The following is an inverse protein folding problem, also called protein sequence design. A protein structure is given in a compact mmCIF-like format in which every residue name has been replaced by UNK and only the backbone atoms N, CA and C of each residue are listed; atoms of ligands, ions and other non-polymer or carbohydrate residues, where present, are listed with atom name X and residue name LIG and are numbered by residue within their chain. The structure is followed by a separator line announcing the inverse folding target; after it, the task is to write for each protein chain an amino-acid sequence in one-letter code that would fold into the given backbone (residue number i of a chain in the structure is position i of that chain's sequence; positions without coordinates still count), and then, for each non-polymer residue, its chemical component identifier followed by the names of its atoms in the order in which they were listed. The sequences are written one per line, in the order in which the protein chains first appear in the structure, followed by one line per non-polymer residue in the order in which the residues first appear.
data_IF_252795679337
#
_entry.id   IF_252795679337
#
_cell.length_a   1.000
_cell.length_b   1.000
_cell.length_c   1.000
_cell.angle_alpha   90.00
_cell.angle_beta   90.00
_cell.angle_gamma   90.00
#
_symmetry.space_group_name_H-M   'P 1'
#
loop_
_entity.id
_entity.type
_entity.pdbx_description
1 polymer ?
#
# COMPACT_ATOMS: atom_id res chain seq x y z
N UNK A 1 16.74 36.03 -14.40
CA UNK A 1 15.87 36.08 -13.11
C UNK A 1 14.89 36.35 -13.91
N UNK A 2 13.44 35.84 -13.49
CA UNK A 2 12.02 36.12 -14.27
C UNK A 2 11.41 36.61 -13.02
N UNK A 3 10.93 37.44 -12.68
CA UNK A 3 10.28 38.32 -11.03
C UNK A 3 9.35 38.14 -11.37
N UNK A 4 8.56 38.23 -12.86
CA UNK A 4 6.83 38.27 -12.90
C UNK A 4 6.82 36.96 -14.11
N UNK A 5 5.36 37.10 -13.99
CA UNK A 5 4.47 35.91 -14.64
C UNK A 5 5.23 35.98 -16.20
N UNK A 6 5.99 34.91 -16.73
CA UNK A 6 6.66 35.60 -17.75
C UNK A 6 5.67 33.97 -18.65
N UNK A 7 5.39 34.53 -19.97
CA UNK A 7 5.04 33.87 -21.06
C UNK A 7 5.26 33.49 -22.29
N UNK A 8 5.62 32.42 -22.83
CA UNK A 8 6.14 32.15 -24.39
C UNK A 8 4.75 30.84 -25.12
N UNK A 9 3.98 31.64 -25.90
CA UNK A 9 2.76 31.06 -26.56
C UNK A 9 3.05 31.16 -27.74
N UNK A 10 2.71 29.70 -28.63
CA UNK A 10 2.91 29.29 -30.01
C UNK A 10 3.61 29.93 -31.02
N UNK A 11 4.86 30.20 -30.09
CA UNK A 11 6.53 30.33 -30.76
C UNK A 11 6.89 29.54 -31.36
N UNK A 12 7.70 29.62 -32.57
CA UNK A 12 8.84 28.63 -33.19
C UNK A 12 10.44 29.14 -32.86
N UNK A 13 10.97 28.52 -31.95
CA UNK A 13 12.55 28.43 -31.91
C UNK A 13 13.31 27.71 -32.93
N UNK A 14 13.95 28.69 -33.52
CA UNK A 14 14.87 28.46 -35.17
C UNK A 14 16.02 27.90 -34.69
N UNK A 15 16.53 28.33 -33.64
CA UNK A 15 18.24 28.27 -33.35
C UNK A 15 17.76 27.32 -31.48
N UNK A 16 18.84 26.81 -31.23
CA UNK A 16 19.48 26.36 -29.84
C UNK A 16 18.81 27.19 -28.52
N UNK A 17 17.85 26.90 -28.22
CA UNK A 17 17.67 27.70 -26.47
C UNK A 17 18.28 27.21 -25.51
N UNK A 18 18.94 28.06 -24.93
CA UNK A 18 19.93 27.85 -23.48
C UNK A 18 19.45 28.40 -22.70
N UNK A 19 18.63 28.46 -21.59
CA UNK A 19 18.30 28.66 -20.77
C UNK A 19 18.63 28.26 -19.53
N UNK A 20 19.84 28.46 -19.10
CA UNK A 20 21.41 28.03 -18.14
C UNK A 20 20.78 28.93 -17.03
N UNK A 21 20.70 28.20 -15.46
CA UNK A 21 20.52 28.60 -14.07
C UNK A 21 19.90 29.56 -14.16
N UNK A 22 18.66 29.74 -14.94
CA UNK A 22 17.56 30.31 -14.94
C UNK A 22 16.81 30.09 -13.06
N UNK A 23 16.48 31.46 -13.03
CA UNK A 23 15.90 31.79 -11.73
C UNK A 23 14.39 32.25 -11.92
N UNK A 24 13.05 31.54 -11.95
CA UNK A 24 12.35 31.69 -11.98
C UNK A 24 11.41 31.90 -10.49
N UNK A 25 11.13 33.32 -9.80
CA UNK A 25 9.94 33.37 -8.91
C UNK A 25 8.77 34.07 -9.21
N UNK A 26 8.09 33.80 -10.26
CA UNK A 26 6.57 33.52 -11.10
C UNK A 26 6.03 32.96 -11.73
N UNK A 27 5.51 32.22 -12.34
CA UNK A 27 5.19 31.37 -13.31
C UNK A 27 5.79 31.19 -14.38
N UNK A 28 6.33 30.22 -15.09
CA UNK A 28 7.06 30.23 -16.10
C UNK A 28 6.09 29.49 -17.45
N UNK A 29 5.36 29.99 -18.27
CA UNK A 29 4.93 29.30 -19.28
C UNK A 29 5.63 29.55 -20.58
N UNK A 30 5.35 28.04 -21.48
CA UNK A 30 6.13 27.87 -22.54
C UNK A 30 5.01 26.59 -23.38
N UNK A 31 4.37 27.25 -23.60
CA UNK A 31 2.68 26.84 -23.76
C UNK A 31 2.91 26.31 -25.71
N UNK A 32 2.82 25.22 -25.96
CA UNK A 32 2.33 24.93 -27.37
C UNK A 32 3.74 25.73 -28.56
N UNK A 33 4.73 26.02 -27.99
CA UNK A 33 6.00 26.52 -28.77
C UNK A 33 7.11 25.14 -29.67
N UNK A 34 7.15 25.35 -30.54
CA UNK A 34 8.41 24.36 -31.72
C UNK A 34 9.24 24.95 -31.21
N UNK A 35 10.49 24.06 -30.90
CA UNK A 35 11.93 23.91 -30.75
C UNK A 35 12.46 23.22 -31.73
N UNK A 36 13.20 23.45 -32.73
CA UNK A 36 13.46 23.16 -33.90
C UNK A 36 14.84 22.66 -33.90
N UNK A 37 15.78 22.72 -32.64
CA UNK A 37 16.90 22.72 -31.86
C UNK A 37 17.12 22.33 -30.95
N UNK A 38 18.33 21.96 -29.84
CA UNK A 38 18.20 21.28 -28.55
C UNK A 38 17.73 22.38 -28.18
N UNK A 39 17.05 22.67 -27.00
CA UNK A 39 16.53 22.95 -25.60
C UNK A 39 17.29 22.40 -24.62
N UNK A 40 17.98 23.48 -23.75
CA UNK A 40 18.81 23.25 -22.67
C UNK A 40 18.35 24.29 -21.49
N UNK A 41 17.99 23.71 -20.19
CA UNK A 41 17.27 24.15 -19.19
C UNK A 41 18.21 24.12 -18.08
N UNK A 42 19.68 23.90 -18.12
CA UNK A 42 19.83 23.36 -17.06
C UNK A 42 20.34 23.66 -15.84
N UNK A 43 20.21 23.67 -14.83
CA UNK A 43 20.75 24.31 -13.46
C UNK A 43 19.35 25.13 -12.98
N UNK A 44 18.31 25.01 -13.16
CA UNK A 44 17.55 26.12 -12.83
C UNK A 44 16.46 26.15 -11.86
N UNK A 45 15.78 27.16 -11.41
CA UNK A 45 15.31 26.88 -10.45
C UNK A 45 13.67 27.83 -10.54
N UNK A 46 12.71 27.19 -10.64
CA UNK A 46 11.50 27.39 -10.52
C UNK A 46 11.24 27.25 -9.15
N UNK A 47 10.58 28.19 -8.51
CA UNK A 47 10.00 28.39 -7.61
C UNK A 47 8.05 28.47 -7.59
N UNK A 48 7.66 28.86 -8.92
CA UNK A 48 6.10 28.76 -8.97
C UNK A 48 6.18 27.77 -10.57
N UNK A 49 5.03 28.16 -10.70
CA UNK A 49 4.59 26.99 -11.70
C UNK A 49 5.62 27.01 -12.86
N UNK A 50 5.80 25.84 -13.51
CA UNK A 50 6.19 25.61 -14.75
C UNK A 50 5.44 25.04 -15.81
N UNK A 51 5.55 25.27 -17.09
CA UNK A 51 4.81 24.42 -18.21
C UNK A 51 5.21 24.72 -19.19
N UNK A 52 5.26 23.40 -19.96
CA UNK A 52 5.97 23.45 -21.29
C UNK A 52 4.69 22.54 -22.43
N UNK A 53 3.71 22.71 -21.67
CA UNK A 53 2.32 21.82 -22.09
C UNK A 53 2.23 22.33 -23.57
N UNK A 54 1.89 21.47 -24.18
CA UNK A 54 1.97 21.19 -25.90
C UNK A 54 2.72 21.56 -27.04
N UNK A 55 4.08 21.57 -25.95
CA UNK A 55 5.15 21.98 -26.88
C UNK A 55 5.87 20.90 -27.93
N UNK A 56 6.42 21.14 -28.84
CA UNK A 56 7.20 20.17 -29.60
C UNK A 56 8.55 20.58 -29.75
N UNK A 57 9.42 19.57 -29.40
CA UNK A 57 10.77 19.16 -29.42
C UNK A 57 11.74 18.46 -30.33
N UNK A 58 11.81 18.77 -31.18
CA UNK A 58 12.40 18.23 -32.50
C UNK A 58 13.81 17.45 -32.52
N UNK A 59 14.48 18.14 -31.31
CA UNK A 59 15.79 17.40 -31.09
C UNK A 59 15.91 17.45 -29.30
N UNK A 60 16.56 17.13 -29.00
CA UNK A 60 16.82 17.03 -27.32
C UNK A 60 16.92 18.09 -26.04
N UNK A 61 16.22 17.42 -25.20
CA UNK A 61 15.69 18.88 -24.25
C UNK A 61 16.15 18.18 -23.06
N UNK A 62 16.80 19.07 -22.04
CA UNK A 62 17.72 18.79 -21.30
C UNK A 62 17.63 19.87 -19.98
N UNK A 63 16.88 19.38 -19.00
CA UNK A 63 16.50 20.09 -17.24
C UNK A 63 17.20 19.65 -16.45
N UNK A 64 18.15 19.10 -16.57
CA UNK A 64 19.26 18.44 -15.69
C UNK A 64 19.37 19.52 -14.21
N UNK A 65 19.84 19.07 -13.45
CA UNK A 65 20.39 19.66 -12.20
C UNK A 65 18.97 20.97 -11.82
N UNK A 66 17.94 20.63 -12.30
CA UNK A 66 17.15 21.90 -11.83
C UNK A 66 16.07 21.56 -10.81
N UNK A 67 15.57 22.10 -9.91
CA UNK A 67 14.35 22.51 -8.95
C UNK A 67 13.36 22.94 -9.60
N UNK A 68 12.39 22.38 -8.83
CA UNK A 68 11.18 22.46 -9.29
C UNK A 68 10.29 22.40 -8.34
N UNK A 69 9.84 23.84 -7.69
CA UNK A 69 9.24 23.77 -5.85
C UNK A 69 7.85 23.72 -6.47
N UNK A 70 7.32 23.76 -7.37
CA UNK A 70 5.62 23.97 -7.35
C UNK A 70 5.62 22.60 -8.80
N UNK A 71 4.08 22.85 -8.76
CA UNK A 71 3.70 22.08 -10.30
C UNK A 71 4.42 22.30 -11.41
N UNK A 72 4.90 21.33 -12.35
CA UNK A 72 5.86 21.37 -13.47
C UNK A 72 5.03 20.35 -14.55
N UNK A 73 4.45 21.19 -15.32
CA UNK A 73 3.52 21.02 -16.11
C UNK A 73 4.12 20.50 -17.93
N UNK A 74 4.49 19.30 -18.24
CA UNK A 74 5.15 18.83 -19.12
C UNK A 74 4.08 18.48 -19.88
N UNK A 75 2.73 18.16 -19.97
CA UNK A 75 1.62 17.70 -20.82
C UNK A 75 1.73 17.66 -22.16
N UNK A 76 1.07 16.13 -22.72
CA UNK A 76 0.69 16.75 -24.57
C UNK A 76 1.46 17.13 -24.96
N UNK A 77 2.88 17.35 -24.81
CA UNK A 77 4.48 17.64 -25.47
C UNK A 77 4.82 16.25 -26.16
N UNK A 78 5.09 16.62 -27.60
CA UNK A 78 5.99 15.40 -28.18
C UNK A 78 7.66 15.72 -28.30
N UNK A 79 8.53 15.08 -27.73
CA UNK A 79 9.69 14.75 -28.02
C UNK A 79 10.23 13.94 -28.85
N UNK A 80 10.95 14.35 -29.91
CA UNK A 80 11.20 13.61 -30.90
C UNK A 80 12.57 12.82 -30.94
N UNK A 81 13.73 13.45 -29.61
CA UNK A 81 14.89 12.95 -29.65
C UNK A 81 14.53 12.53 -27.91
N UNK A 82 15.83 12.91 -27.08
CA UNK A 82 15.87 12.28 -26.13
C UNK A 82 15.45 13.49 -25.20
N UNK A 83 15.03 13.11 -23.98
CA UNK A 83 14.40 13.88 -22.68
C UNK A 83 15.17 13.50 -21.32
N UNK A 84 15.99 14.59 -20.61
CA UNK A 84 16.48 14.41 -19.41
C UNK A 84 16.25 15.37 -18.40
N UNK A 85 15.83 15.06 -16.94
CA UNK A 85 15.44 15.15 -16.04
C UNK A 85 16.66 15.21 -15.00
N UNK A 86 17.71 14.06 -15.11
CA UNK A 86 19.21 14.11 -14.63
C UNK A 86 19.41 14.64 -13.22
N UNK A 87 19.47 14.54 -11.89
CA UNK A 87 20.01 14.74 -10.49
C UNK A 87 18.42 16.28 -10.44
N UNK A 88 17.26 16.45 -11.03
CA UNK A 88 16.52 17.38 -10.51
C UNK A 88 15.86 16.99 -9.39
N UNK A 89 14.84 17.78 -8.98
CA UNK A 89 14.37 17.95 -7.85
C UNK A 89 12.88 18.48 -8.39
N UNK A 90 11.62 17.77 -7.97
CA UNK A 90 10.45 17.71 -7.98
C UNK A 90 10.05 17.96 -6.58
N UNK A 91 9.42 19.20 -5.95
CA UNK A 91 8.69 18.87 -4.72
C UNK A 91 7.56 18.34 -5.29
N UNK A 92 6.54 19.20 -5.77
CA UNK A 92 4.79 18.90 -5.99
C UNK A 92 4.56 18.20 -6.63
N UNK A 93 4.28 18.09 -7.85
CA UNK A 93 4.26 17.21 -8.85
C UNK A 93 4.59 17.84 -9.98
N UNK A 94 4.44 16.35 -11.35
CA UNK A 94 5.25 15.90 -12.61
C UNK A 94 4.31 15.92 -12.98
N UNK A 95 3.29 16.43 -14.18
CA UNK A 95 3.06 15.89 -15.37
C UNK A 95 3.62 15.56 -16.50
N UNK A 96 3.69 14.26 -17.05
CA UNK A 96 4.19 14.51 -18.48
C UNK A 96 2.37 13.36 -19.36
N UNK A 97 1.65 13.89 -19.21
CA UNK A 97 0.64 13.27 -19.19
C UNK A 97 0.08 13.23 -20.99
N UNK A 98 -0.20 12.28 -21.43
CA UNK A 98 -0.40 12.67 -22.92
C UNK A 98 0.60 12.61 -24.16
N UNK A 99 1.61 13.01 -23.25
CA UNK A 99 2.92 13.26 -23.84
C UNK A 99 3.58 12.16 -24.55
N UNK A 100 4.41 12.74 -26.18
CA UNK A 100 4.82 11.02 -27.02
C UNK A 100 6.39 11.35 -26.69
N UNK A 101 6.95 10.55 -26.44
CA UNK A 101 8.25 10.48 -26.76
C UNK A 101 8.76 9.37 -27.11
N UNK A 102 9.48 9.70 -28.49
CA UNK A 102 10.42 9.36 -29.60
C UNK A 102 11.65 8.61 -28.96
N UNK A 103 12.41 9.32 -28.42
CA UNK A 103 13.43 9.00 -28.01
C UNK A 103 13.24 8.68 -26.34
N UNK A 104 14.42 8.29 -25.80
CA UNK A 104 14.80 8.38 -24.04
C UNK A 104 14.14 9.34 -23.04
N UNK A 105 13.69 9.03 -22.10
CA UNK A 105 13.16 9.95 -21.11
C UNK A 105 13.77 9.17 -19.58
N UNK A 106 14.97 10.27 -19.13
CA UNK A 106 15.82 9.51 -18.07
C UNK A 106 15.32 10.69 -16.54
N UNK A 107 15.04 9.91 -15.82
CA UNK A 107 15.20 10.43 -14.11
C UNK A 107 16.15 10.06 -13.16
N UNK A 108 17.86 9.55 -13.44
CA UNK A 108 18.91 9.40 -13.20
C UNK A 108 18.83 10.48 -11.94
N UNK A 109 19.27 9.62 -10.63
CA UNK A 109 19.31 10.71 -9.48
C UNK A 109 18.37 11.66 -9.08
N UNK A 110 17.23 11.77 -9.89
CA UNK A 110 15.77 12.60 -9.55
C UNK A 110 15.37 11.95 -8.41
N UNK A 111 14.91 13.42 -7.85
CA UNK A 111 13.65 13.49 -6.70
C UNK A 111 12.47 13.63 -7.53
N UNK A 112 11.76 11.93 -7.66
CA UNK A 112 10.65 12.60 -7.89
C UNK A 112 9.51 12.95 -6.45
N UNK A 113 8.39 13.93 -7.30
CA UNK A 113 6.92 14.62 -6.76
C UNK A 113 6.12 13.71 -5.72
N UNK A 114 5.65 14.52 -5.16
CA UNK A 114 4.39 14.05 -4.57
C UNK A 114 3.25 13.39 -5.51
N UNK A 115 3.27 13.85 -6.69
CA UNK A 115 2.46 13.37 -7.36
C UNK A 115 2.85 13.24 -9.03
N UNK A 116 2.96 12.01 -9.67
CA UNK A 116 3.93 11.98 -10.85
C UNK A 116 2.67 11.33 -11.86
N UNK A 117 2.37 12.10 -13.07
CA UNK A 117 1.43 11.92 -13.92
C UNK A 117 1.62 11.71 -14.95
N UNK A 118 1.77 10.06 -15.19
CA UNK A 118 2.16 8.91 -16.75
C UNK A 118 0.89 9.23 -17.66
N UNK A 119 -0.75 9.03 -17.39
CA UNK A 119 -1.13 8.56 -17.66
C UNK A 119 -1.43 9.29 -19.30
N UNK A 120 -1.73 8.04 -20.00
CA UNK A 120 -1.91 8.22 -21.77
C UNK A 120 -0.56 8.95 -22.33
N UNK A 121 1.04 8.68 -21.83
CA UNK A 121 2.16 8.54 -22.41
C UNK A 121 2.24 7.49 -22.92
N UNK A 122 3.16 8.08 -24.21
CA UNK A 122 3.16 6.83 -24.95
C UNK A 122 4.89 7.06 -25.12
N UNK A 123 5.47 6.07 -25.35
CA UNK A 123 6.55 5.76 -24.96
C UNK A 123 7.09 4.81 -25.81
N UNK A 124 8.29 5.16 -26.87
CA UNK A 124 9.30 4.30 -27.84
C UNK A 124 10.17 3.47 -27.69
N UNK A 125 10.51 3.50 -25.76
CA UNK A 125 12.20 2.90 -25.44
C UNK A 125 11.21 2.78 -24.25
N UNK A 126 11.78 2.02 -23.02
CA UNK A 126 11.44 1.43 -22.24
C UNK A 126 11.76 3.00 -20.69
N UNK A 127 11.35 3.36 -19.74
CA UNK A 127 10.74 4.31 -19.04
C UNK A 127 11.53 3.65 -17.93
N UNK A 128 12.58 3.77 -17.26
CA UNK A 128 13.63 3.05 -16.00
C UNK A 128 13.08 4.15 -14.81
N UNK A 129 12.26 3.77 -13.65
CA UNK A 129 11.58 4.39 -12.79
C UNK A 129 12.79 3.73 -11.58
N UNK A 130 13.45 2.75 -11.29
CA UNK A 130 14.39 2.19 -9.82
C UNK A 130 15.62 3.05 -9.80
N UNK A 131 15.97 3.92 -10.57
CA UNK A 131 17.48 4.63 -10.98
C UNK A 131 17.07 6.02 -10.10
N UNK A 132 16.14 6.29 -9.20
CA UNK A 132 16.07 7.64 -8.82
C UNK A 132 16.38 7.47 -7.81
N UNK A 133 16.01 8.76 -7.25
CA UNK A 133 16.57 9.39 -5.77
C UNK A 133 15.45 9.02 -5.26
N UNK A 134 15.55 7.99 -4.26
CA UNK A 134 14.53 7.50 -3.65
C UNK A 134 14.55 8.01 -1.56
N UNK A 135 15.87 8.70 -1.79
CA UNK A 135 16.26 9.62 -0.80
C UNK A 135 15.96 8.70 1.12
N UNK A 136 15.55 9.59 2.06
CA UNK A 136 14.68 9.07 2.81
C UNK A 136 13.49 9.29 2.69
N UNK A 137 12.65 8.80 1.44
CA UNK A 137 11.30 9.75 1.26
C UNK A 137 10.53 9.42 2.35
N UNK A 138 9.95 10.30 3.34
CA UNK A 138 8.88 10.36 4.22
C UNK A 138 7.65 10.33 3.62
N UNK A 139 7.28 9.86 2.77
CA UNK A 139 5.93 9.92 1.99
C UNK A 139 6.25 8.80 0.73
N UNK A 140 4.97 8.55 0.26
CA UNK A 140 4.51 7.17 -0.51
C UNK A 140 4.18 8.72 -2.01
N UNK A 141 4.64 8.04 -3.24
CA UNK A 141 4.55 8.78 -4.55
C UNK A 141 2.93 8.54 -5.00
N UNK A 142 2.40 9.33 -5.30
CA UNK A 142 0.96 8.99 -5.60
C UNK A 142 1.34 8.97 -7.59
N UNK A 143 0.81 8.16 -8.18
CA UNK A 143 1.35 7.42 -9.55
C UNK A 143 0.15 7.44 -10.23
N UNK A 144 -0.30 8.05 -11.30
CA UNK A 144 -1.31 8.17 -12.39
C UNK A 144 -0.53 7.35 -13.37
N UNK A 145 -1.03 6.42 -14.09
CA UNK A 145 -0.77 5.63 -15.16
C UNK A 145 -1.97 4.87 -15.90
N UNK A 146 -2.95 5.83 -16.17
CA UNK A 146 -4.19 5.46 -16.94
C UNK A 146 -3.62 5.44 -18.39
N UNK A 147 -4.26 4.91 -18.93
CA UNK A 147 -3.90 4.15 -20.57
C UNK A 147 -2.44 4.54 -20.87
N UNK A 148 -1.32 4.15 -20.12
CA UNK A 148 -0.15 4.59 -19.80
C UNK A 148 0.37 3.06 -21.15
N UNK A 149 1.47 2.99 -21.79
CA UNK A 149 1.91 1.63 -21.91
C UNK A 149 3.15 1.09 -21.37
N UNK A 150 1.90 0.37 -20.20
CA UNK A 150 3.02 -0.28 -18.85
C UNK A 150 4.21 -1.39 -19.35
N UNK A 151 4.04 -2.12 -20.45
CA UNK A 151 5.20 -2.58 -20.49
C UNK A 151 6.54 -1.69 -21.14
N UNK A 152 6.21 -0.78 -21.29
CA UNK A 152 7.38 0.03 -21.23
C UNK A 152 7.99 0.93 -19.99
N UNK A 153 7.50 0.71 -19.18
CA UNK A 153 7.63 1.50 -17.63
C UNK A 153 8.46 0.56 -16.52
N UNK A 154 9.42 0.53 -16.59
CA UNK A 154 9.94 -0.40 -15.03
C UNK A 154 9.92 0.29 -14.17
N UNK A 155 8.91 -0.13 -12.91
CA UNK A 155 8.83 0.33 -11.41
C UNK A 155 8.88 -0.56 -10.53
N UNK A 156 9.78 0.06 -9.25
CA UNK A 156 10.00 -0.60 -8.33
C UNK A 156 8.29 -0.01 -7.07
N UNK A 157 7.61 -0.48 -7.22
CA UNK A 157 6.23 0.18 -6.57
C UNK A 157 5.74 -0.18 -4.93
N UNK A 158 6.99 -0.02 -4.25
CA UNK A 158 7.13 -0.31 -2.95
C UNK A 158 7.33 1.48 -2.42
N UNK A 159 7.35 2.31 -2.93
CA UNK A 159 7.15 3.58 -2.75
C UNK A 159 6.38 4.54 -3.44
N UNK A 160 5.39 3.43 -4.05
CA UNK A 160 4.13 4.18 -5.03
C UNK A 160 2.55 3.66 -4.43
N UNK A 161 1.62 4.49 -5.35
CA UNK A 161 0.30 4.11 -4.45
C UNK A 161 -0.12 4.98 -6.15
N UNK A 162 -1.18 4.06 -6.67
CA UNK A 162 -1.99 4.35 -7.68
C UNK A 162 -2.67 5.33 -7.37
N UNK A 163 -3.27 6.26 -7.96
CA UNK A 163 -4.36 7.41 -8.04
C UNK A 163 -4.74 7.33 -9.43
N UNK A 164 -6.56 7.79 -9.55
CA UNK A 164 -7.29 7.42 -10.93
C UNK A 164 -7.50 8.44 -10.56
N UNK A 165 -7.77 9.46 -11.77
CA UNK A 165 -9.14 10.54 -11.84
C UNK A 165 -10.54 10.12 -11.72
N UNK A 166 -11.19 11.13 -11.50
CA UNK A 166 -12.32 10.60 -11.08
C UNK A 166 -13.21 10.42 -13.14
N UNK A 167 -12.79 10.94 -13.85
CA UNK A 167 -13.09 10.43 -15.47
C UNK A 167 -12.76 8.73 -15.75
N UNK A 168 -11.60 7.89 -14.75
CA UNK A 168 -11.29 6.67 -15.40
C UNK A 168 -12.36 5.83 -15.49
N UNK A 169 -12.64 4.67 -16.11
CA UNK A 169 -13.53 3.38 -16.41
C UNK A 169 -12.91 2.77 -15.40
N UNK A 170 -13.79 2.11 -14.27
CA UNK A 170 -13.40 0.82 -14.15
C UNK A 170 -12.44 -0.55 -14.92
N UNK A 171 -12.79 -0.42 -15.98
CA UNK A 171 -12.17 -0.86 -16.75
C UNK A 171 -10.62 -0.64 -17.17
N UNK A 172 -10.17 1.10 -17.34
CA UNK A 172 -9.71 1.08 -17.24
C UNK A 172 -8.18 1.01 -15.90
N UNK A 173 -8.98 1.04 -14.67
CA UNK A 173 -8.56 1.06 -13.90
C UNK A 173 -8.00 -0.17 -13.31
N UNK A 174 -9.13 -1.72 -13.45
CA UNK A 174 -8.96 -2.92 -13.82
C UNK A 174 -7.45 -3.16 -14.27
N UNK A 175 -7.38 -2.91 -15.60
CA UNK A 175 -6.66 -3.13 -16.61
C UNK A 175 -5.04 -2.61 -16.15
N UNK A 176 -4.95 -1.19 -15.38
CA UNK A 176 -3.87 -0.97 -15.13
C UNK A 176 -3.42 -1.56 -13.48
N UNK A 177 -4.02 -2.05 -12.75
CA UNK A 177 -3.69 -2.67 -12.03
C UNK A 177 -3.58 -4.29 -11.98
N UNK A 178 -4.44 -4.96 -12.92
CA UNK A 178 -3.84 -6.67 -13.67
C UNK A 178 -2.83 -6.70 -13.98
N UNK A 179 -2.27 -5.52 -15.42
CA UNK A 179 -1.02 -5.47 -15.96
C UNK A 179 0.47 -5.22 -15.20
N UNK A 180 0.22 -4.31 -14.08
CA UNK A 180 1.50 -4.23 -13.05
C UNK A 180 1.51 -5.36 -12.65
N UNK A 181 -0.29 -6.22 -11.74
CA UNK A 181 0.25 -7.23 -10.78
C UNK A 181 0.88 -8.44 -11.80
N UNK A 182 0.90 -8.87 -13.05
CA UNK A 182 0.99 -9.63 -13.80
C UNK A 182 3.22 -9.31 -14.09
N UNK A 183 3.14 -8.52 -14.48
CA UNK A 183 4.53 -7.81 -14.85
C UNK A 183 5.45 -8.01 -13.22
N UNK A 184 5.36 -7.22 -12.14
CA UNK A 184 5.27 -7.70 -10.99
C UNK A 184 5.88 -9.30 -10.59
N UNK A 185 4.52 -10.01 -11.07
CA UNK A 185 4.82 -11.75 -10.65
C UNK A 185 5.54 -12.15 -11.68
N UNK A 186 5.94 -12.00 -13.16
CA UNK A 186 6.61 -12.24 -14.02
C UNK A 186 8.28 -11.98 -13.82
N UNK A 187 8.38 -10.86 -13.00
CA UNK A 187 9.76 -10.21 -13.07
C UNK A 187 10.06 -10.61 -11.25
N UNK A 188 9.26 -11.28 -10.89
CA UNK A 188 9.40 -12.08 -9.31
C UNK A 188 9.98 -10.85 -8.10
N UNK A 189 9.31 -9.60 -8.39
CA UNK A 189 9.21 -8.21 -7.59
C UNK A 189 7.98 -8.51 -6.44
N UNK A 190 8.12 -9.97 -5.50
CA UNK A 190 7.48 -10.11 -4.47
C UNK A 190 6.89 -8.95 -3.49
N UNK A 191 7.55 -7.88 -3.09
CA UNK A 191 7.40 -6.68 -2.52
C UNK A 191 6.23 -5.43 -3.02
N UNK A 192 6.27 -5.40 -4.18
CA UNK A 192 5.71 -4.35 -5.33
C UNK A 192 4.45 -5.34 -5.76
N UNK A 193 4.32 -6.33 -5.71
CA UNK A 193 2.92 -7.41 -6.08
C UNK A 193 2.03 -7.51 -4.95
N UNK A 194 2.90 -7.76 -3.84
CA UNK A 194 1.92 -7.49 -2.28
C UNK A 194 1.35 -6.52 -1.78
N UNK A 195 2.16 -5.19 -2.17
CA UNK A 195 1.74 -3.72 -1.78
C UNK A 195 0.49 -3.78 -3.03
N UNK A 196 0.96 -3.44 -4.20
CA UNK A 196 -0.09 -3.59 -5.72
C UNK A 196 -1.19 -4.48 -5.10
N UNK A 197 -1.72 -6.00 -4.73
CA UNK A 197 -2.66 -7.02 -4.95
C UNK A 197 -3.26 -5.90 -3.42
N UNK A 198 -2.73 -5.80 -2.62
CA UNK A 198 -3.53 -5.50 -1.30
C UNK A 198 -4.35 -4.04 -1.65
N UNK A 199 -3.75 -2.93 -2.58
CA UNK A 199 -4.40 -2.28 -3.01
C UNK A 199 -5.31 -2.22 -3.84
N UNK A 200 -5.34 -2.78 -4.55
CA UNK A 200 -6.15 -3.53 -5.81
C UNK A 200 -7.53 -3.96 -5.11
N UNK A 201 -7.09 -4.62 -4.29
CA UNK A 201 -8.51 -5.47 -3.37
C UNK A 201 -9.26 -4.62 -2.61
N UNK A 202 -8.38 -3.46 -2.02
CA UNK A 202 -9.28 -2.60 -1.59
C UNK A 202 -10.08 -1.70 -2.09
N UNK A 203 -9.37 -1.47 -3.34
CA UNK A 203 -9.93 -0.49 -3.96
C UNK A 203 -11.40 -1.61 -4.64
N UNK A 204 -11.27 -2.88 -5.13
CA UNK A 204 -12.47 -3.95 -5.53
C UNK A 204 -13.60 -3.60 -4.56
N UNK A 205 -13.54 -4.13 -3.50
CA UNK A 205 -13.65 -3.86 -1.93
C UNK A 205 -14.92 -2.81 -1.75
N UNK A 206 -14.01 -1.74 -2.31
CA UNK A 206 -14.88 -0.42 -1.67
C UNK A 206 -16.04 -0.07 -3.37
N UNK A 207 -15.08 -0.40 -4.07
CA UNK A 207 -16.46 -0.06 -5.94
C UNK A 207 -17.81 -0.98 -5.12
N UNK A 208 -17.70 -2.13 -4.81
CA UNK A 208 -18.62 -2.98 -4.42
C UNK A 208 -19.25 -2.75 -3.37
N UNK A 209 -18.86 -1.77 -2.80
CA UNK A 209 -19.50 -1.46 -1.50
C UNK A 209 -19.72 -2.82 -0.54
N UNK A 210 -18.47 -3.34 -0.52
CA UNK A 210 -18.51 -4.44 0.48
C UNK A 210 -17.01 -4.11 2.02
N UNK A 211 -17.53 -3.22 2.64
CA UNK A 211 -17.25 -2.56 3.69
C UNK A 211 -16.73 -3.36 4.33
N UNK A 212 -17.53 -4.30 5.20
CA UNK A 212 -17.36 -5.65 6.21
C UNK A 212 -16.32 -6.80 5.43
N UNK A 213 -16.16 -6.93 4.18
CA UNK A 213 -15.67 -7.90 4.37
C UNK A 213 -14.08 -7.07 3.73
N UNK A 214 -14.27 -6.15 3.75
CA UNK A 214 -12.92 -5.01 3.18
C UNK A 214 -12.21 -5.28 4.78
N UNK A 215 -12.84 -4.87 5.58
CA UNK A 215 -12.11 -4.62 7.03
C UNK A 215 -11.24 -5.98 7.53
N UNK A 216 -12.50 -6.63 6.94
CA UNK A 216 -11.86 -8.41 7.56
C UNK A 216 -10.64 -8.77 6.78
N UNK A 217 -10.83 -8.78 5.32
CA UNK A 217 -9.56 -9.08 5.06
C UNK A 217 -8.02 -8.09 4.75
N UNK A 218 -8.67 -6.64 5.15
CA UNK A 218 -7.57 -5.94 5.53
C UNK A 218 -6.76 -6.32 6.85
N UNK A 219 -7.29 -6.23 8.26
CA UNK A 219 -6.98 -6.45 9.19
C UNK A 219 -6.50 -8.16 9.37
N UNK A 220 -7.46 -8.91 9.31
CA UNK A 220 -7.05 -10.74 9.48
C UNK A 220 -5.53 -11.11 8.54
N UNK A 221 -5.76 -10.52 7.46
CA UNK A 221 -4.79 -11.64 6.66
C UNK A 221 -3.76 -10.47 5.23
N UNK A 222 -4.51 -8.91 5.14
CA UNK A 222 -3.80 -8.46 4.32
C UNK A 222 -3.99 -8.56 2.77
N UNK A 223 -5.61 -8.99 2.71
CA UNK A 223 -6.07 -9.45 1.63
C UNK A 223 -6.05 -10.86 1.17
N UNK A 224 -4.76 -11.43 1.62
CA UNK A 224 -3.91 -12.72 1.36
C UNK A 224 -2.44 -12.77 1.01
N UNK A 225 -1.89 -11.77 1.43
CA UNK A 225 -0.83 -11.38 1.36
C UNK A 225 0.30 -11.33 2.13
N UNK A 226 -0.13 -11.33 3.45
CA UNK A 226 0.53 -11.94 4.83
C UNK A 226 -0.38 -12.69 5.05
N UNK A 227 -0.07 -14.46 5.03
CA UNK A 227 -0.87 -15.23 5.33
C UNK A 227 -0.22 -15.63 6.99
N UNK A 228 0.92 -15.13 7.27
CA UNK A 228 1.46 -15.32 8.56
C UNK A 228 0.26 -14.32 9.76
N UNK A 229 0.16 -13.55 9.50
CA UNK A 229 -0.65 -12.89 10.35
C UNK A 229 -1.80 -13.82 10.82
N UNK A 230 -2.06 -14.82 10.77
CA UNK A 230 -3.00 -15.94 11.50
C UNK A 230 -2.31 -16.08 12.77
N UNK A 231 -1.20 -16.23 12.94
CA UNK A 231 -0.15 -16.81 14.19
C UNK A 231 -0.27 -15.48 14.74
N UNK A 232 -0.35 -14.46 14.92
CA UNK A 232 -0.57 -13.12 15.53
C UNK A 232 -1.89 -12.82 15.94
N UNK A 233 -2.60 -13.58 15.12
CA UNK A 233 -4.33 -13.55 15.72
C UNK A 233 -4.96 -14.71 16.16
N UNK A 234 -3.79 -15.88 16.22
CA UNK A 234 -4.31 -17.05 17.04
C UNK A 234 -3.86 -16.53 18.40
N UNK A 235 -2.97 -16.18 18.27
CA UNK A 235 -2.22 -16.26 19.87
C UNK A 235 -3.29 -14.65 20.49
N UNK A 236 -3.26 -13.58 19.97
CA UNK A 236 -4.25 -12.57 20.53
C UNK A 236 -5.54 -13.30 20.97
N UNK A 237 -6.52 -13.93 19.97
CA UNK A 237 -7.78 -14.76 20.64
C UNK A 237 -7.74 -15.74 21.62
N UNK A 238 -6.78 -16.41 21.88
CA UNK A 238 -6.30 -17.44 22.67
C UNK A 238 -5.59 -16.49 24.08
N UNK A 239 -5.43 -15.37 24.39
CA UNK A 239 -5.20 -14.24 25.38
C UNK A 239 -6.21 -13.86 25.20
N UNK A 240 -6.98 -13.13 24.34
CA UNK A 240 -8.14 -12.33 25.01
C UNK A 240 -9.04 -13.61 25.68
N UNK A 241 -9.65 -14.95 25.27
CA UNK A 241 -10.31 -15.64 25.77
C UNK A 241 -9.89 -16.00 27.04
N UNK A 242 -8.47 -15.96 27.63
CA UNK A 242 -7.43 -16.32 28.74
C UNK A 242 -7.85 -15.23 29.78
N UNK A 243 -8.23 -13.94 29.46
CA UNK A 243 -8.19 -12.90 29.82
C UNK A 243 -9.68 -12.77 30.51
N UNK A 244 -10.55 -12.73 29.98
CA UNK A 244 -12.23 -13.44 30.16
C UNK A 244 -12.05 -14.32 31.03
N UNK A 245 -11.55 -15.24 30.58
CA UNK A 245 -11.54 -16.79 31.53
C UNK A 245 -10.83 -16.50 32.66
N UNK A 246 -9.90 -15.96 33.10
CA UNK A 246 -8.86 -15.56 34.21
C UNK A 246 -10.32 -14.65 35.44
N UNK A 247 -10.98 -13.67 34.45
CA UNK A 247 -12.13 -12.84 35.00
C UNK A 247 -13.61 -13.98 36.15
N UNK A 248 -13.98 -14.81 35.22
CA UNK A 248 -14.64 -15.77 35.68
C UNK A 248 -14.44 -17.16 36.29
N UNK A 249 -12.92 -17.53 36.54
CA UNK A 249 -12.31 -19.02 36.48
C UNK A 249 -12.99 -19.67 37.34
N UNK A 250 -13.21 -19.22 38.30
CA UNK A 250 -13.94 -20.42 39.96
C UNK A 250 -15.72 -20.37 39.32
N UNK A 251 -16.14 -19.50 38.51
CA UNK A 251 -17.79 -19.99 38.19
C UNK A 251 -17.67 -20.94 36.96
N UNK A 252 -16.91 -20.54 36.38
CA UNK A 252 -16.72 -20.86 35.21
C UNK A 252 -16.53 -22.50 35.01
N UNK A 253 -15.56 -22.79 35.93
CA UNK A 253 -14.81 -24.30 36.00
C UNK A 253 -15.70 -24.86 37.13
N UNK A 254 -16.46 -24.28 38.32
CA UNK A 254 -17.10 -25.12 39.67
C UNK A 254 -18.46 -25.46 38.69
N UNK A 255 -19.61 -24.03 38.27
CA UNK A 255 -20.90 -24.56 37.50
C UNK A 255 -20.90 -24.37 36.69
N UNK A 256 -20.08 -24.50 35.72
CA UNK A 256 -20.56 -24.57 34.06
C UNK A 256 -19.77 -25.42 33.47
N UNK A 257 -18.23 -25.82 33.85
CA UNK A 257 -17.04 -26.58 32.98
C UNK A 257 -16.31 -27.07 34.34
N UNK A 258 -17.05 -28.55 34.69
CA UNK A 258 -15.86 -28.99 35.43
C UNK A 258 -14.73 -29.91 34.96
N UNK A 259 -13.49 -29.69 34.68
CA UNK A 259 -12.45 -30.65 34.48
C UNK A 259 -11.77 -30.75 35.53
N UNK A 260 -11.75 -31.79 36.02
CA UNK A 260 -11.64 -31.99 37.47
C UNK A 260 -9.76 -31.65 38.45
N UNK A 261 -8.92 -31.48 37.52
CA UNK A 261 -7.49 -30.97 37.97
C UNK A 261 -7.40 -29.61 37.54
N UNK A 262 -8.66 -29.07 36.86
CA UNK A 262 -8.40 -27.51 36.95
C UNK A 262 -8.67 -26.67 38.31
N UNK A 263 -9.72 -27.52 38.74
CA UNK A 263 -10.84 -26.70 39.87
C UNK A 263 -10.36 -26.72 40.51
N UNK A 264 -10.26 -25.38 41.41
CA UNK A 264 -9.17 -24.15 42.52
C UNK A 264 -9.92 -25.12 43.79
N UNK A 265 -9.66 -26.02 44.66
CA UNK A 265 -10.02 -26.38 46.10
C UNK A 265 -9.72 -25.42 47.56
N UNK A 266 -8.67 -24.45 46.85
CA UNK A 266 -8.60 -23.21 47.92
C UNK A 266 -8.56 -21.88 47.26
N UNK A 267 -9.92 -21.62 46.97
CA UNK A 267 -9.63 -19.84 46.89
C UNK A 267 -9.60 -19.03 48.10
N UNK A 268 -8.68 -18.50 47.77
CA UNK A 268 -8.19 -17.28 48.87
C UNK A 268 -8.90 -15.86 48.82
N UNK A 269 -9.09 -15.49 49.85
CA UNK A 269 -10.27 -14.13 49.80
C UNK A 269 -9.83 -12.86 49.15
N UNK A 270 -8.20 -12.64 49.08
CA UNK A 270 -7.25 -11.66 48.81
C UNK A 270 -7.94 -11.43 47.06
N UNK A 271 -7.52 -12.88 46.78
CA UNK A 271 -7.60 -13.48 44.74
C UNK A 271 -9.39 -12.91 45.02
N UNK A 272 -9.94 -13.35 45.22
CA UNK A 272 -11.18 -12.64 44.88
C UNK A 272 -11.63 -11.30 45.24
N UNK A 273 -11.17 -10.64 45.70
CA UNK A 273 -10.92 -9.13 45.97
C UNK A 273 -10.31 -8.61 45.35
N UNK A 274 -9.32 -8.72 44.87
CA UNK A 274 -8.50 -7.49 43.91
C UNK A 274 -8.57 -7.74 42.31
N UNK A 275 -9.37 -7.43 41.66
CA UNK A 275 -9.03 -8.39 39.84
C UNK A 275 -7.49 -7.71 39.22
N UNK A 276 -6.15 -7.33 39.86
CA UNK A 276 -5.50 -7.55 38.77
C UNK A 276 -4.17 -8.76 40.02
N UNK A 277 -4.96 -9.12 40.98
CA UNK A 277 -4.44 -10.01 41.87
C UNK A 277 -5.22 -11.58 40.95
N UNK A 278 -6.16 -11.73 40.85
CA UNK A 278 -7.01 -12.70 40.22
C UNK A 278 -6.45 -13.00 38.87
N UNK A 279 -6.28 -11.54 38.11
CA UNK A 279 -5.41 -12.10 36.67
C UNK A 279 -4.11 -12.81 36.93
N UNK A 280 -3.09 -12.62 37.81
CA UNK A 280 -2.43 -13.06 38.01
C UNK A 280 -1.65 -14.77 38.33
N UNK A 281 -3.48 -14.80 39.43
CA UNK A 281 -3.13 -16.01 40.17
C UNK A 281 -3.93 -17.05 39.32
N UNK A 282 -4.71 -16.74 38.66
CA UNK A 282 -5.56 -17.36 37.92
C UNK A 282 -5.42 -17.61 36.17
N UNK A 283 -4.51 -16.98 35.79
CA UNK A 283 -3.57 -16.80 34.59
C UNK A 283 -3.51 -18.33 34.12
N UNK A 284 -2.62 -18.79 34.69
CA UNK A 284 -1.76 -20.23 34.00
C UNK A 284 -2.70 -20.75 34.09
N UNK A 285 -3.82 -20.69 34.62
CA UNK A 285 -4.69 -22.27 34.53
C UNK A 285 -5.62 -21.84 33.72
N UNK A 286 -6.60 -20.75 33.55
CA UNK A 286 -7.05 -20.10 32.79
C UNK A 286 -6.75 -20.44 31.29
N UNK A 287 -5.20 -20.21 31.18
CA UNK A 287 -4.86 -20.07 29.68
C UNK A 287 -4.97 -21.57 29.50
N UNK A 288 -4.47 -22.88 30.52
CA UNK A 288 -4.79 -24.46 30.21
C UNK A 288 -6.01 -24.46 30.16
N UNK A 289 -7.20 -24.16 30.77
CA UNK A 289 -8.53 -23.78 30.46
C UNK A 289 -9.03 -23.25 28.70
N UNK A 290 -8.31 -22.51 28.71
CA UNK A 290 -8.60 -21.99 27.25
C UNK A 290 -7.90 -22.61 26.49
N UNK A 291 -6.84 -23.15 26.51
CA UNK A 291 -5.81 -23.59 25.39
C UNK A 291 -7.15 -25.51 25.14
N UNK A 292 -7.66 -25.88 26.58
CA UNK A 292 -8.30 -27.21 25.82
C UNK A 292 -9.86 -27.08 25.72
N UNK A 293 -9.80 -25.76 25.66
CA UNK A 293 -11.57 -25.48 24.73
C UNK A 293 -10.92 -24.60 23.42
N UNK A 294 -9.82 -24.14 23.07
CA UNK A 294 -9.85 -23.40 21.44
C UNK A 294 -9.27 -24.55 20.98
N UNK A 295 -8.13 -25.57 21.27
CA UNK A 295 -7.65 -26.74 20.65
C UNK A 295 -7.84 -27.98 20.89
N UNK A 296 -7.92 -28.16 22.51
CA UNK A 296 -8.19 -29.40 22.93
C UNK A 296 -9.36 -30.01 22.04
N UNK A 297 -10.81 -29.63 22.37
CA UNK A 297 -12.00 -30.12 21.71
C UNK A 297 -12.01 -30.62 20.82
N UNK A 298 -11.55 -30.10 20.04
CA UNK A 298 -11.23 -30.84 18.18
C UNK A 298 -9.88 -32.05 18.10
N UNK A 299 -9.28 -32.46 19.28
CA UNK A 299 -8.41 -33.62 19.10
C UNK A 299 -8.66 -34.42 20.47
N UNK A 300 -10.31 -34.15 21.08
CA UNK A 300 -10.89 -35.06 22.13
C UNK A 300 -9.49 -35.51 23.25
N UNK A 301 -9.27 -33.61 23.49
CA UNK A 301 -8.28 -33.51 24.95
C UNK A 301 -8.63 -33.11 25.72
N UNK A 302 -9.50 -34.47 26.55
CA UNK A 302 -9.70 -34.36 27.45
C UNK A 302 -11.23 -33.77 28.00
N UNK A 303 -11.52 -32.89 27.15
CA UNK A 303 -12.80 -32.51 27.05
C UNK A 303 -13.90 -33.44 27.33
N UNK A 304 -14.33 -34.39 28.12
CA UNK A 304 -16.07 -35.28 27.34
C UNK A 304 -16.92 -34.18 27.53
N UNK A 305 -18.37 -34.62 26.80
CA UNK A 305 -19.57 -33.85 26.93
C UNK A 305 -20.18 -33.67 28.14
N UNK A 306 -19.60 -34.66 28.76
CA UNK A 306 -20.32 -34.40 30.83
C UNK A 306 -19.16 -33.78 31.35
N UNK A 307 -18.40 -32.57 30.50
CA UNK A 307 -17.56 -31.65 31.21
C UNK A 307 -18.70 -29.90 31.06
N UNK A 308 -19.14 -30.42 30.18
CA UNK A 308 -20.44 -29.02 30.38
C UNK A 308 -21.83 -29.19 30.94
N UNK A 309 -21.82 -28.55 32.21
CA UNK A 309 -23.51 -28.37 33.08
C UNK A 309 -23.91 -27.76 32.70
N UNK A 310 -23.82 -26.56 32.10
CA UNK A 310 -24.34 -25.58 31.75
C UNK A 310 -25.85 -25.33 31.51
N UNK A 311 -26.88 -24.64 31.95
CA UNK A 311 -28.01 -24.47 31.41
C UNK A 311 -28.34 -22.86 30.77
N UNK A 312 -27.35 -22.49 31.20
CA UNK A 312 -27.32 -20.81 30.70
C UNK A 312 -27.45 -20.77 29.41
N UNK A 313 -28.15 -20.28 28.27
CA UNK A 313 -27.66 -19.60 27.44
C UNK A 313 -26.96 -19.23 26.95
N UNK A 314 -26.40 -17.85 27.49
CA UNK A 314 -25.24 -16.93 27.21
C UNK A 314 -24.00 -17.46 27.44
N UNK A 315 -23.76 -18.83 28.79
CA UNK A 315 -22.92 -19.33 28.73
C UNK A 315 -22.14 -19.96 27.80
N UNK A 316 -23.42 -20.74 27.08
CA UNK A 316 -22.92 -21.90 26.43
C UNK A 316 -22.72 -21.65 24.51
N UNK A 317 -23.16 -20.10 24.59
CA UNK A 317 -22.77 -19.51 23.59
C UNK A 317 -21.40 -18.69 23.75
N UNK A 318 -20.87 -18.62 24.95
CA UNK A 318 -19.65 -18.28 24.92
C UNK A 318 -18.89 -19.35 24.63
N UNK A 319 -18.87 -20.50 25.10
CA UNK A 319 -18.26 -21.94 24.86
C UNK A 319 -18.18 -22.43 23.77
N UNK A 320 -19.35 -22.29 23.16
CA UNK A 320 -19.46 -22.39 21.27
C UNK A 320 -18.03 -21.31 20.58
N UNK A 321 -17.90 -20.07 20.90
CA UNK A 321 -17.32 -19.18 20.66
C UNK A 321 -15.88 -19.30 20.40
N UNK A 322 -15.41 -19.96 21.77
CA UNK A 322 -14.37 -19.67 22.03
C UNK A 322 -13.84 -21.34 20.85
N UNK A 323 -14.57 -22.60 21.26
CA UNK A 323 -14.41 -23.50 20.23
C UNK A 323 -14.66 -23.55 18.75
N UNK A 324 -15.66 -22.66 18.21
CA UNK A 324 -15.40 -22.12 16.89
C UNK A 324 -14.46 -21.37 16.21
N UNK A 325 -14.12 -19.81 17.45
CA UNK A 325 -12.60 -19.31 17.08
C UNK A 325 -11.63 -20.05 16.97
N UNK A 326 -11.49 -21.62 17.37
CA UNK A 326 -10.28 -22.55 17.82
C UNK A 326 -10.20 -23.23 16.03
N UNK A 327 -11.76 -23.48 15.82
CA UNK A 327 -11.95 -24.51 14.86
C UNK A 327 -11.27 -23.55 13.42
N UNK A 328 -11.65 -22.51 13.68
CA UNK A 328 -11.48 -21.89 12.15
C UNK A 328 -10.20 -21.69 12.22
N UNK A 329 -9.45 -20.72 13.59
CA UNK A 329 -7.93 -20.88 13.78
C UNK A 329 -6.97 -22.14 13.07
N UNK A 330 -7.91 -23.10 13.28
CA UNK A 330 -7.15 -24.83 12.85
C UNK A 330 -7.05 -24.35 11.56
N UNK A 331 -8.14 -24.72 10.90
CA UNK A 331 -8.71 -24.84 9.55
C UNK A 331 -7.86 -23.71 8.76
N UNK A 332 -7.50 -22.23 9.08
CA UNK A 332 -6.57 -21.86 8.50
C UNK A 332 -5.14 -21.86 8.15
N UNK A 333 -4.74 -22.75 9.64
CA UNK A 333 -3.36 -22.77 10.08
C UNK A 333 -3.29 -24.42 8.94
N UNK A 334 -4.22 -25.13 8.43
CA UNK A 334 -4.22 -26.11 7.56
C UNK A 334 -3.80 -25.62 6.28
N UNK A 335 -4.66 -24.72 5.97
CA UNK A 335 -4.83 -23.71 4.48
C UNK A 335 -3.55 -23.35 4.57
N UNK A 336 -2.67 -22.82 5.45
CA UNK A 336 -1.27 -22.04 5.21
C UNK A 336 -0.15 -23.22 5.14
N UNK A 337 -0.65 -24.25 5.85
CA UNK A 337 0.69 -25.80 5.59
C UNK A 337 0.37 -25.69 4.79
N UNK A 338 -0.92 -26.25 3.51
CA UNK A 338 -1.02 -26.22 2.62
C UNK A 338 -0.05 -25.82 1.56
N UNK A 339 -0.49 -24.61 1.61
CA UNK A 339 -0.05 -23.65 0.84
C UNK A 339 1.64 -23.70 0.95
N UNK A 340 2.20 -24.09 1.21
CA UNK A 340 3.93 -24.27 1.61
C UNK A 340 4.29 -25.63 1.36
N UNK A 341 3.38 -26.51 0.98
CA UNK A 341 4.11 -28.11 0.34
C UNK A 341 3.96 -28.10 -0.74
N UNK A 342 3.01 -27.34 -1.99
CA UNK A 342 2.71 -27.01 -3.25
C UNK A 342 3.57 -26.17 -3.62
#
# INVERSE_FOLDING_TARGET
KLDNDSGFYFNQFNDTVALLKLNCRANCIFYGNIFTHKLSVNKSMFNQYLSFKHSLFKEDVFFEQSYFNQDADFSRMTVNKDISFNDSFFDKSLSLAHSVFKGHVSFNDTHLPHFLDLSYVQLTHKLDLSQMNLGILNYVIDINLVGADLNQIMLDYTHFKLVFPDTASINEIQHTYLTLLKQFKEANQQASYKRLFAEYEEYMNLYHKEYVQNVISKYWWCYGTHPEWIFFWMLMLLLFFTCINTCFYDTLTKRYCNIPFLVDKQSHFVVRRYAMIRLIYYFPRALIFTLMMFVGAQFRLGIGTDAFKSTNLAINLYFITIIFSGVLCLFFLFKYILAQLG
#
